data_IF_419198336515
#
_entry.id   IF_419198336515
#
_cell.length_a   1.000
_cell.length_b   1.000
_cell.length_c   1.000
_cell.angle_alpha   90.00
_cell.angle_beta   90.00
_cell.angle_gamma   90.00
#
_symmetry.space_group_name_H-M   'P 1'
#
loop_
_entity.id
_entity.type
_entity.pdbx_description
1 polymer ?
#
# COMPACT_ATOMS: atom_id res chain seq x y z
N UNK A 1 -9.76 -12.71 -14.37
CA UNK A 1 -10.32 -11.55 -14.37
C UNK A 1 -10.53 -11.21 -13.25
N UNK A 2 -10.10 -9.85 -13.11
CA UNK A 2 -10.00 -8.91 -11.65
C UNK A 2 -11.12 -8.44 -11.64
N UNK A 3 -12.42 -8.84 -10.32
CA UNK A 3 -13.24 -8.97 -9.64
C UNK A 3 -13.19 -7.19 -9.23
N UNK A 4 -12.69 -7.04 -8.07
CA UNK A 4 -12.38 -6.01 -7.56
C UNK A 4 -11.31 -5.26 -7.33
N UNK A 5 -10.50 -3.56 -7.27
CA UNK A 5 -9.57 -3.09 -6.72
C UNK A 5 -9.66 -2.79 -5.41
N UNK A 6 -8.54 -2.48 -4.28
CA UNK A 6 -9.16 -1.63 -3.36
C UNK A 6 -7.52 -1.18 -3.22
N UNK A 7 -7.52 0.32 -3.06
CA UNK A 7 -6.81 0.88 -3.49
C UNK A 7 -6.09 1.48 -1.69
N UNK A 8 -5.20 0.78 -0.78
CA UNK A 8 -4.47 1.53 0.39
C UNK A 8 -3.36 2.21 0.30
N UNK A 9 -4.01 4.33 0.89
CA UNK A 9 -2.94 5.03 0.49
C UNK A 9 -2.44 5.86 2.03
N UNK A 10 -1.06 6.03 1.72
CA UNK A 10 -0.41 6.44 2.51
C UNK A 10 0.60 8.04 2.14
N UNK A 11 0.27 8.95 2.74
CA UNK A 11 0.72 10.31 2.41
C UNK A 11 1.13 11.17 3.47
N UNK A 12 2.84 10.74 3.34
CA UNK A 12 3.42 12.10 4.55
C UNK A 12 2.51 13.34 3.98
N UNK A 13 2.42 14.37 5.09
CA UNK A 13 1.72 15.34 5.36
C UNK A 13 2.90 16.50 6.26
N UNK A 14 1.88 17.30 5.80
CA UNK A 14 2.88 18.19 6.97
C UNK A 14 2.09 18.20 8.33
N UNK A 15 2.72 18.49 9.38
CA UNK A 15 2.43 18.37 10.92
C UNK A 15 0.57 19.31 10.50
N UNK A 16 -0.17 18.13 11.34
CA UNK A 16 -1.61 19.07 10.74
C UNK A 16 -2.14 19.49 12.21
N UNK A 17 -3.33 20.29 11.96
CA UNK A 17 -3.30 20.74 13.32
C UNK A 17 -4.85 20.36 13.37
N UNK A 18 -5.23 19.94 14.68
CA UNK A 18 -6.96 19.81 14.69
C UNK A 18 -7.45 18.43 15.13
N UNK A 19 -6.50 17.56 15.09
CA UNK A 19 -6.95 16.07 15.58
C UNK A 19 -6.85 15.81 16.76
N UNK A 20 -8.10 14.21 16.66
CA UNK A 20 -8.55 14.08 17.76
C UNK A 20 -7.77 12.45 17.83
N UNK A 21 -7.06 11.95 19.09
CA UNK A 21 -6.63 10.54 19.71
C UNK A 21 -7.45 9.29 18.86
N UNK A 22 -7.04 8.62 17.81
CA UNK A 22 -7.78 7.87 17.42
C UNK A 22 -8.44 6.94 18.54
N UNK A 23 -9.64 5.60 18.12
CA UNK A 23 -9.71 5.07 19.04
C UNK A 23 -8.06 4.02 19.57
N UNK A 24 -8.16 4.22 21.01
CA UNK A 24 -7.49 2.79 21.20
C UNK A 24 -8.13 1.40 20.78
N UNK A 25 -7.23 0.90 19.85
CA UNK A 25 -7.11 -0.19 19.41
C UNK A 25 -6.62 -1.41 20.81
N UNK A 26 -7.46 -2.46 20.69
CA UNK A 26 -6.38 -3.40 21.38
C UNK A 26 -4.98 -3.45 20.92
N UNK A 27 -4.09 -3.80 21.93
CA UNK A 27 -2.71 -3.67 21.49
C UNK A 27 -2.74 -4.85 20.83
N UNK A 28 -1.62 -3.86 19.35
CA UNK A 28 -1.34 -3.91 18.20
C UNK A 28 -0.47 -4.68 18.54
N UNK A 29 -0.27 -5.97 18.22
CA UNK A 29 0.87 -6.77 18.34
C UNK A 29 1.66 -6.98 16.69
N UNK A 30 1.05 -6.15 15.40
CA UNK A 30 2.02 -5.66 14.37
C UNK A 30 3.29 -4.99 14.83
N UNK A 31 3.24 -4.36 15.49
CA UNK A 31 4.54 -3.62 15.60
C UNK A 31 5.71 -4.38 16.57
N UNK A 32 6.82 -4.24 16.89
CA UNK A 32 7.66 -4.42 17.98
C UNK A 32 8.15 -3.17 18.89
N UNK A 33 6.84 -2.21 18.82
CA UNK A 33 6.74 -1.29 19.61
C UNK A 33 5.51 -0.33 19.42
N UNK A 34 4.56 -0.49 21.11
CA UNK A 34 3.57 0.49 21.09
C UNK A 34 3.65 1.78 20.39
N UNK A 35 5.12 2.30 20.33
CA UNK A 35 4.75 3.79 19.81
C UNK A 35 5.30 4.02 18.61
N UNK A 36 5.71 2.90 17.80
CA UNK A 36 5.67 3.18 16.45
C UNK A 36 5.31 4.01 15.43
N UNK A 37 3.78 3.88 15.57
CA UNK A 37 2.71 5.01 15.23
C UNK A 37 1.76 5.24 16.33
N UNK A 38 1.09 6.11 16.34
CA UNK A 38 0.26 6.91 17.00
C UNK A 38 -0.89 7.20 16.22
N UNK A 39 -2.37 6.76 16.47
CA UNK A 39 -3.35 7.01 15.25
C UNK A 39 -4.20 8.45 15.70
N UNK A 40 -4.93 9.14 14.78
CA UNK A 40 -5.27 10.20 15.31
C UNK A 40 -6.65 10.21 14.36
N UNK A 41 -7.71 10.16 14.46
CA UNK A 41 -8.95 10.76 13.39
C UNK A 41 -9.21 12.11 13.06
N UNK A 42 -9.25 12.18 12.17
CA UNK A 42 -9.96 13.23 11.51
C UNK A 42 -11.56 13.35 10.89
N UNK A 43 -12.59 13.99 11.56
CA UNK A 43 -13.82 13.39 11.23
C UNK A 43 -14.25 14.69 10.93
N UNK A 44 -14.40 14.96 8.80
CA UNK A 44 -14.99 16.00 8.50
C UNK A 44 -16.17 15.42 7.30
N UNK A 45 -17.44 16.23 7.31
CA UNK A 45 -18.58 15.85 7.22
C UNK A 45 -19.38 14.50 7.05
N UNK A 46 -19.01 14.25 8.18
CA UNK A 46 -19.58 12.56 8.85
C UNK A 46 -18.81 11.76 8.56
N UNK A 47 -17.70 12.27 7.56
CA UNK A 47 -16.21 10.52 7.31
C UNK A 47 -15.27 10.86 8.53
N UNK A 48 -14.72 9.54 8.92
CA UNK A 48 -14.04 9.75 9.63
C UNK A 48 -12.31 9.11 9.07
N UNK A 49 -11.56 9.93 8.77
CA UNK A 49 -9.98 9.58 8.10
C UNK A 49 -9.21 9.39 9.06
N UNK A 50 -8.09 8.15 8.98
CA UNK A 50 -7.19 8.41 10.00
C UNK A 50 -5.65 8.54 9.30
N UNK A 51 -5.25 9.24 10.44
CA UNK A 51 -3.97 10.32 10.29
C UNK A 51 -2.69 9.35 11.76
N UNK A 52 -1.85 9.10 11.11
CA UNK A 52 -1.05 8.22 12.09
C UNK A 52 0.61 9.63 12.36
N UNK A 53 0.92 9.71 13.22
CA UNK A 53 2.70 9.90 14.04
C UNK A 53 3.47 8.93 14.11
N UNK A 54 4.67 8.83 13.22
CA UNK A 54 5.49 7.80 13.75
C UNK A 54 6.72 8.55 14.23
N UNK A 55 7.27 7.26 14.96
CA UNK A 55 8.27 8.05 16.16
C UNK A 55 9.23 8.24 15.64
N UNK A 56 9.49 8.54 14.38
CA UNK A 56 10.51 9.65 13.85
C UNK A 56 10.03 11.38 13.59
N UNK A 57 8.51 10.99 14.12
CA UNK A 57 7.88 12.72 13.82
C UNK A 57 7.24 13.14 12.43
N UNK A 58 7.06 12.06 11.74
CA UNK A 58 7.15 12.15 10.32
C UNK A 58 5.01 11.71 10.37
N UNK A 59 4.30 12.89 10.05
CA UNK A 59 2.82 12.40 9.80
C UNK A 59 2.13 12.04 8.40
N UNK A 60 1.61 11.25 8.67
CA UNK A 60 0.59 10.54 7.39
C UNK A 60 -0.84 10.52 7.76
N UNK A 61 -1.36 11.01 6.22
CA UNK A 61 -3.13 10.58 6.28
C UNK A 61 -3.10 9.83 5.56
N UNK A 62 -3.91 9.12 5.95
CA UNK A 62 -4.36 7.30 5.16
C UNK A 62 -5.84 7.17 4.65
N UNK A 63 -5.97 6.66 3.51
CA UNK A 63 -7.30 6.78 2.94
C UNK A 63 -7.19 5.68 2.06
N UNK A 64 -8.78 4.92 2.04
CA UNK A 64 -8.99 3.70 0.81
C UNK A 64 -9.71 4.03 0.24
N UNK A 65 -9.73 3.60 -1.26
CA UNK A 65 -10.71 3.58 -2.53
C UNK A 65 -11.03 2.16 -2.85
N UNK A 66 -11.94 1.93 -3.37
CA UNK A 66 -12.74 0.75 -4.39
C UNK A 66 -12.40 1.53 -5.78
N UNK A 67 -11.46 0.89 -6.31
CA UNK A 67 -11.14 1.48 -8.25
C UNK A 67 -11.78 0.34 -8.72
N UNK A 68 -12.34 0.48 -10.04
CA UNK A 68 -12.74 -0.25 -10.70
C UNK A 68 -11.68 -0.55 -11.93
N UNK A 69 -10.57 -0.17 -12.20
CA UNK A 69 -9.71 0.23 -13.34
C UNK A 69 -8.23 0.29 -12.57
N UNK A 70 -7.32 -0.21 -13.78
CA UNK A 70 -5.62 -0.12 -13.28
C UNK A 70 -5.98 1.40 -13.60
N UNK A 71 -6.38 2.31 -14.42
CA UNK A 71 -6.28 3.83 -14.43
C UNK A 71 -6.71 4.16 -13.38
N UNK A 72 -7.90 4.05 -12.41
CA UNK A 72 -8.31 4.47 -11.43
C UNK A 72 -7.68 4.33 -10.26
N UNK A 73 -6.85 3.17 -10.00
CA UNK A 73 -5.64 2.93 -9.52
C UNK A 73 -4.56 3.37 -9.18
N UNK A 74 -4.16 3.63 -10.75
CA UNK A 74 -2.99 4.43 -11.25
C UNK A 74 -3.35 6.06 -10.05
N UNK A 75 -4.33 6.92 -10.84
CA UNK A 75 -4.85 7.85 -10.38
C UNK A 75 -4.97 8.11 -8.76
N UNK A 76 -5.55 7.23 -8.32
CA UNK A 76 -5.55 7.13 -6.82
C UNK A 76 -4.92 8.00 -5.89
N UNK A 77 -3.76 7.21 -6.08
CA UNK A 77 -2.67 7.67 -5.53
C UNK A 77 -2.28 9.41 -5.41
N UNK A 78 -2.52 9.76 -6.36
CA UNK A 78 -1.25 10.93 -7.14
C UNK A 78 -1.88 12.44 -5.73
N UNK A 79 -0.44 12.37 -5.48
CA UNK A 79 -0.11 13.95 -4.40
C UNK A 79 -0.35 15.01 -4.99
N UNK A 80 -0.39 15.61 -5.96
CA UNK A 80 -0.57 16.86 -7.08
C UNK A 80 -0.87 16.32 -8.23
N UNK A 81 -2.02 18.09 -8.23
CA UNK A 81 -2.65 17.65 -9.59
C UNK A 81 -1.91 18.04 -10.71
N UNK A 82 -1.16 17.28 -11.65
CA UNK A 82 0.10 17.92 -12.78
C UNK A 82 -0.77 18.87 -13.80
N UNK A 83 -0.22 19.32 -14.52
CA UNK A 83 -1.13 20.12 -15.59
C UNK A 83 -1.90 19.67 -16.26
N UNK A 84 -1.26 18.33 -16.86
CA UNK A 84 -1.83 17.36 -17.72
C UNK A 84 -3.33 16.63 -17.33
N UNK A 85 -3.59 16.91 -16.18
CA UNK A 85 -4.92 16.46 -15.62
C UNK A 85 -5.60 17.10 -14.34
N UNK A 86 -5.19 18.47 -15.13
CA UNK A 86 -6.15 19.56 -14.48
C UNK A 86 -8.06 19.75 -14.43
N UNK A 87 -8.23 18.67 -15.44
CA UNK A 87 -9.68 18.52 -15.40
C UNK A 87 -10.02 17.04 -15.43
N UNK A 88 -9.27 16.30 -14.53
CA UNK A 88 -9.54 14.83 -14.12
C UNK A 88 -9.85 14.97 -12.88
N UNK A 89 -10.81 14.11 -12.23
CA UNK A 89 -11.13 13.69 -10.39
C UNK A 89 -10.04 13.01 -10.40
N UNK A 90 -9.02 13.78 -9.27
CA UNK A 90 -8.34 13.12 -8.53
C UNK A 90 -8.26 12.93 -6.78
N UNK A 91 -9.32 11.98 -6.69
CA UNK A 91 -9.77 11.49 -4.94
C UNK A 91 -8.84 11.72 -4.16
N UNK A 92 -7.34 11.52 -4.44
CA UNK A 92 -6.45 11.96 -2.92
C UNK A 92 -6.42 13.42 -2.98
N UNK A 93 -6.02 13.99 -4.00
CA UNK A 93 -5.92 15.74 -4.13
C UNK A 93 -7.04 16.41 -3.42
N UNK A 94 -8.32 16.12 -4.28
CA UNK A 94 -9.55 16.83 -4.01
C UNK A 94 -9.59 16.40 -2.78
N UNK A 95 -9.22 15.72 -2.14
CA UNK A 95 -9.77 15.51 -0.73
C UNK A 95 -8.50 16.06 -0.11
N UNK A 96 -6.79 16.04 -0.15
CA UNK A 96 -6.50 16.46 1.21
C UNK A 96 -6.73 18.18 0.96
N UNK A 97 -7.00 19.00 -0.32
CA UNK A 97 -7.11 20.06 -0.37
C UNK A 97 -8.86 20.48 0.39
N UNK A 98 -9.50 19.82 -0.14
CA UNK A 98 -10.57 19.77 0.73
C UNK A 98 -10.82 20.13 2.44
N UNK A 99 -9.42 19.40 2.79
CA UNK A 99 -8.91 19.13 4.04
C UNK A 99 -7.84 20.16 4.55
N UNK A 100 -7.39 20.97 3.95
CA UNK A 100 -6.10 21.50 3.99
C UNK A 100 -4.94 20.92 4.90
N UNK A 101 -4.95 19.57 3.98
CA UNK A 101 -4.02 18.60 4.55
C UNK A 101 -2.74 19.13 3.26
N UNK A 102 -1.91 19.28 3.93
CA UNK A 102 -0.33 19.29 2.84
C UNK A 102 0.28 18.50 2.77
N UNK A 103 0.51 18.05 1.69
CA UNK A 103 1.61 16.78 1.34
C UNK A 103 3.00 17.40 1.69
N UNK A 104 3.47 16.38 2.30
CA UNK A 104 4.92 16.61 2.56
C UNK A 104 5.59 16.22 1.56
N UNK A 105 6.55 17.00 0.95
CA UNK A 105 7.22 16.77 -0.80
C UNK A 105 8.45 16.22 -0.71
N UNK A 106 8.73 15.25 -0.99
CA UNK A 106 9.65 13.78 -0.61
C UNK A 106 10.43 13.70 -2.06
N UNK A 107 10.01 14.54 -3.01
CA UNK A 107 10.93 14.43 -4.75
C UNK A 107 9.82 13.11 -5.01
N UNK A 108 9.06 13.03 -4.60
CA UNK A 108 7.88 12.38 -5.91
C UNK A 108 7.00 12.32 -5.75
N UNK A 109 5.86 12.31 -6.85
CA UNK A 109 4.38 12.92 -7.13
C UNK A 109 3.20 11.83 -6.66
N UNK A 110 3.23 10.79 -6.35
CA UNK A 110 2.72 9.51 -5.86
C UNK A 110 3.13 9.42 -4.35
N UNK A 111 2.00 8.99 -3.63
CA UNK A 111 1.62 8.47 -2.57
C UNK A 111 2.16 7.17 -2.34
N UNK A 112 2.42 6.45 -0.99
CA UNK A 112 2.88 4.98 -0.84
C UNK A 112 1.18 4.56 -0.94
N UNK A 113 1.50 2.95 -1.41
CA UNK A 113 0.28 2.48 -2.37
C UNK A 113 0.14 0.86 -2.29
N UNK A 114 -1.01 0.40 -1.64
CA UNK A 114 -1.05 -1.18 -1.01
C UNK A 114 -2.43 -1.71 -1.82
N UNK A 115 -2.38 -2.17 -2.96
CA UNK A 115 -3.92 -2.76 -3.56
C UNK A 115 -4.39 -4.22 -3.19
N UNK A 116 -5.14 -4.42 -3.02
CA UNK A 116 -5.89 -5.37 -2.46
C UNK A 116 -6.16 -5.89 -4.13
N UNK A 117 -6.35 -7.29 -4.73
CA UNK A 117 -7.06 -7.23 -5.61
C UNK A 117 -7.95 -8.90 -5.35
N UNK A 118 -8.88 -9.04 -5.22
CA UNK A 118 -9.76 -10.50 -5.35
C UNK A 118 -10.01 -10.86 -6.85
N UNK A 119 -9.34 -12.21 -6.85
CA UNK A 119 -9.69 -13.08 -8.20
C UNK A 119 -10.24 -14.39 -7.87
N UNK A 120 -11.08 -14.94 -9.08
CA UNK A 120 -11.10 -16.34 -9.00
C UNK A 120 -10.29 -17.30 -9.25
N UNK A 121 -9.49 -16.97 -9.64
CA UNK A 121 -7.72 -17.83 -9.54
C UNK A 121 -6.68 -16.96 -9.76
N UNK A 122 -6.28 -17.04 -9.25
CA UNK A 122 -4.49 -16.29 -9.39
C UNK A 122 -3.94 -16.83 -10.46
N UNK A 123 -3.91 -18.07 -11.04
CA UNK A 123 -3.41 -18.59 -11.54
C UNK A 123 -3.52 -17.81 -13.37
N UNK A 124 -5.11 -17.65 -13.28
CA UNK A 124 -5.15 -17.19 -14.17
C UNK A 124 -4.85 -15.54 -14.42
N UNK A 125 -4.35 -14.78 -13.38
CA UNK A 125 -3.73 -13.22 -13.62
C UNK A 125 -2.07 -13.36 -13.95
N UNK A 126 -1.47 -13.17 -15.08
CA UNK A 126 -0.45 -13.26 -15.72
C UNK A 126 0.58 -12.10 -14.90
N UNK A 127 1.63 -12.66 -15.03
CA UNK A 127 2.51 -11.84 -14.29
C UNK A 127 2.77 -10.79 -14.38
N UNK A 128 2.09 -10.47 -16.03
CA UNK A 128 2.32 -8.49 -16.46
C UNK A 128 1.10 -7.92 -15.68
N UNK A 129 -0.03 -8.08 -15.27
CA UNK A 129 -0.95 -7.65 -14.73
C UNK A 129 -0.23 -7.39 -13.33
N UNK A 130 -0.31 -8.81 -12.55
CA UNK A 130 0.41 -8.85 -11.03
C UNK A 130 1.83 -7.58 -10.88
N UNK A 131 2.29 -7.69 -11.99
CA UNK A 131 3.36 -6.39 -11.76
C UNK A 131 2.36 -4.73 -12.25
N UNK A 132 1.00 -4.95 -12.95
CA UNK A 132 1.20 -3.50 -13.42
C UNK A 132 -0.06 -3.47 -11.61
N UNK A 133 -0.57 -4.03 -11.11
CA UNK A 133 -1.19 -3.71 -9.40
C UNK A 133 -0.06 -3.60 -8.48
N UNK A 134 0.63 -4.33 -8.47
CA UNK A 134 2.08 -3.96 -7.28
C UNK A 134 2.74 -2.71 -7.99
N UNK A 135 2.52 -2.23 -9.25
CA UNK A 135 3.29 -0.78 -9.33
C UNK A 135 2.68 0.55 -9.34
N UNK A 136 0.95 0.08 -9.57
CA UNK A 136 -0.02 0.75 -9.73
C UNK A 136 0.02 1.52 -11.13
N UNK A 137 0.14 0.68 -11.76
CA UNK A 137 0.44 1.09 -13.45
C UNK A 137 -0.65 0.91 -14.30
N UNK A 138 -1.23 2.09 -14.59
CA UNK A 138 -2.14 2.26 -15.55
C UNK A 138 -2.42 1.77 -16.88
N UNK A 139 -2.79 1.73 -17.81
CA UNK A 139 -3.17 1.08 -18.98
C UNK A 139 -2.61 1.50 -19.95
N UNK A 140 -2.04 2.63 -20.17
CA UNK A 140 -1.53 3.31 -20.74
C UNK A 140 0.88 3.55 -20.51
N UNK A 141 0.34 2.94 -18.99
CA UNK A 141 2.17 2.79 -18.62
C UNK A 141 2.77 2.10 -19.46
N UNK A 142 4.25 2.45 -19.66
CA UNK A 142 4.95 1.34 -20.06
C UNK A 142 5.84 0.49 -19.19
N UNK A 143 5.66 -0.78 -19.73
CA UNK A 143 6.42 -1.77 -18.15
C UNK A 143 7.96 -2.06 -18.35
N UNK A 144 8.54 -1.36 -17.55
CA UNK A 144 9.65 -1.29 -17.75
C UNK A 144 10.32 -2.52 -16.81
N UNK A 145 9.74 -3.05 -15.77
CA UNK A 145 9.76 -4.06 -15.15
C UNK A 145 9.53 -5.48 -16.29
N UNK A 146 10.85 -6.53 -15.72
CA UNK A 146 10.83 -7.60 -16.35
C UNK A 146 10.67 -9.54 -15.69
N UNK A 147 10.33 -8.59 -14.07
CA UNK A 147 10.42 -9.82 -13.37
C UNK A 147 9.32 -9.76 -12.03
N UNK A 148 8.50 -10.35 -11.56
CA UNK A 148 7.70 -9.92 -10.53
C UNK A 148 8.31 -10.84 -9.30
N UNK A 149 8.63 -10.14 -7.95
CA UNK A 149 8.84 -10.73 -6.98
C UNK A 149 7.89 -10.91 -6.44
N UNK A 150 7.86 -11.98 -5.40
CA UNK A 150 6.39 -12.68 -5.09
C UNK A 150 6.51 -13.27 -3.90
N UNK A 151 5.60 -13.39 -2.41
CA UNK A 151 5.12 -14.47 -1.80
C UNK A 151 4.04 -15.35 -1.91
N UNK A 152 3.97 -16.42 -1.45
CA UNK A 152 2.48 -17.19 -2.10
C UNK A 152 2.23 -17.95 -0.54
N UNK A 153 0.62 -17.97 -0.71
CA UNK A 153 0.41 -18.34 0.97
C UNK A 153 -0.89 -19.28 0.37
N UNK A 154 -1.08 -20.55 0.71
CA UNK A 154 -2.37 -21.63 0.39
C UNK A 154 -2.87 -21.79 1.22
N UNK A 155 -4.34 -21.43 1.91
CA UNK A 155 -4.86 -22.28 2.54
C UNK A 155 -6.48 -22.37 1.95
N UNK A 156 -7.05 -23.80 2.72
CA UNK A 156 -7.84 -24.63 1.99
C UNK A 156 -7.69 -24.33 0.58
N UNK A 157 -6.57 -24.38 -0.07
CA UNK A 157 -6.53 -24.59 -1.50
C UNK A 157 -7.05 -23.28 -2.41
N UNK A 158 -6.82 -21.89 -1.34
CA UNK A 158 -7.12 -20.91 -2.08
C UNK A 158 -5.91 -20.06 -2.28
N UNK A 159 -5.37 -20.08 -2.79
CA UNK A 159 -4.13 -18.71 -2.87
C UNK A 159 -4.03 -17.31 -2.77
N UNK A 160 -3.01 -17.21 -1.77
CA UNK A 160 -2.75 -15.67 -1.95
C UNK A 160 -1.17 -15.19 -2.49
N UNK A 161 -1.15 -14.17 -3.25
CA UNK A 161 0.70 -13.82 -3.66
C UNK A 161 0.01 -12.14 -2.95
N UNK A 162 1.67 -11.62 -2.28
CA UNK A 162 2.06 -11.14 -1.94
C UNK A 162 3.24 -10.19 -3.02
N UNK A 163 3.07 -9.28 -3.66
CA UNK A 163 3.87 -8.98 -4.47
C UNK A 163 4.31 -7.65 -4.78
N UNK A 164 5.93 -7.39 -5.02
CA UNK A 164 6.58 -5.91 -4.31
C UNK A 164 6.79 -4.87 -5.93
N UNK A 165 6.44 -4.15 -5.51
CA UNK A 165 6.78 -3.05 -6.30
C UNK A 165 7.44 -1.74 -6.00
N UNK A 166 8.66 -1.98 -4.85
CA UNK A 166 9.14 -1.34 -4.19
C UNK A 166 9.48 0.60 -4.86
N UNK A 167 9.84 0.43 -5.77
CA UNK A 167 10.78 1.25 -6.44
C UNK A 167 9.86 2.11 -7.13
N UNK A 168 8.39 1.70 -6.84
CA UNK A 168 7.03 2.55 -7.31
C UNK A 168 6.43 3.20 -5.76
N UNK A 169 7.31 3.08 -4.82
CA UNK A 169 6.81 3.07 -3.63
C UNK A 169 5.00 2.63 -3.22
N UNK A 170 5.45 0.65 -3.89
CA UNK A 170 3.82 0.52 -3.46
C UNK A 170 4.23 -0.93 -3.71
N UNK A 171 2.67 -1.79 -3.03
CA UNK A 171 3.08 -3.30 -3.30
C UNK A 171 1.82 -4.16 -3.71
N UNK A 172 0.89 -5.13 -3.68
CA UNK A 172 -0.18 -5.47 -4.23
C UNK A 172 -0.41 -6.87 -2.97
N UNK A 173 -1.21 -7.33 -3.11
CA UNK A 173 -1.95 -8.27 -2.23
C UNK A 173 -3.10 -8.83 -3.74
N UNK A 174 -2.54 -10.57 -3.71
CA UNK A 174 -3.35 -10.52 -4.84
C UNK A 174 -4.12 -12.18 -4.46
N UNK A 175 -5.82 -12.40 -4.10
CA UNK A 175 -6.27 -13.25 -3.28
C UNK A 175 -7.03 -13.98 -4.27
N UNK A 176 -7.20 -15.30 -3.79
CA UNK A 176 -8.38 -15.94 -4.26
C UNK A 176 -9.63 -15.96 -3.33
N UNK A 177 -8.96 -15.59 -2.07
CA UNK A 177 -9.86 -15.92 -0.72
C UNK A 177 -10.36 -14.81 -0.52
N UNK A 178 -11.61 -15.02 -0.53
CA UNK A 178 -12.78 -13.81 -0.21
C UNK A 178 -13.17 -13.50 1.08
N UNK A 179 -13.03 -14.50 1.77
CA UNK A 179 -12.91 -14.27 3.26
C UNK A 179 -11.69 -13.65 4.01
N UNK A 180 -10.67 -14.30 3.26
CA UNK A 180 -9.54 -13.48 4.11
C UNK A 180 -9.20 -12.10 3.50
N UNK A 181 -10.36 -11.33 2.54
CA UNK A 181 -10.16 -10.12 2.15
C UNK A 181 -10.59 -9.30 2.23
N UNK A 182 -11.93 -9.84 2.56
CA UNK A 182 -13.07 -8.99 3.28
C UNK A 182 -12.88 -8.80 4.92
N UNK A 183 -12.78 -10.12 5.77
CA UNK A 183 -13.29 -10.38 7.09
C UNK A 183 -11.70 -9.56 7.75
N UNK A 184 -10.59 -10.10 6.74
CA UNK A 184 -8.89 -9.96 8.16
C UNK A 184 -8.11 -9.36 7.41
N UNK A 185 -8.11 -8.65 5.89
CA UNK A 185 -6.91 -7.86 5.08
C UNK A 185 -7.40 -6.75 5.10
N UNK A 186 -8.83 -6.29 4.36
CA UNK A 186 -9.58 -4.90 4.42
C UNK A 186 -9.57 -4.45 6.30
N UNK A 187 -10.03 -4.69 7.18
CA UNK A 187 -10.39 -3.85 8.14
C UNK A 187 -9.46 -3.77 9.03
N UNK A 188 -8.29 -4.30 8.72
CA UNK A 188 -6.80 -4.08 9.59
C UNK A 188 -5.45 -4.33 8.53
N UNK A 189 -5.44 -5.48 8.09
CA UNK A 189 -4.20 -6.01 8.00
C UNK A 189 -3.46 -5.08 6.49
N UNK A 190 -4.53 -4.63 5.44
CA UNK A 190 -4.29 -3.84 4.30
C UNK A 190 -3.45 -2.35 5.10
N UNK A 191 -4.10 -1.76 6.28
CA UNK A 191 -3.93 -0.77 7.19
C UNK A 191 -1.94 -0.91 7.34
N UNK A 192 -2.02 -2.13 8.36
CA UNK A 192 -1.07 -2.35 9.26
C UNK A 192 0.20 -2.48 8.29
N UNK A 193 0.46 -3.40 7.03
CA UNK A 193 1.27 -3.72 5.83
C UNK A 193 1.73 -2.69 5.26
N UNK A 194 0.92 -1.54 4.90
CA UNK A 194 1.19 -0.01 4.12
C UNK A 194 1.90 0.73 5.42
N UNK A 195 1.77 0.72 6.84
CA UNK A 195 2.60 1.15 7.78
C UNK A 195 3.86 0.75 7.90
N UNK A 196 3.84 -0.72 8.15
CA UNK A 196 5.27 -1.48 7.54
C UNK A 196 5.91 -1.38 6.80
N UNK A 197 4.93 -1.02 5.63
CA UNK A 197 6.12 -0.29 4.00
C UNK A 197 6.49 0.61 4.14
N UNK A 198 5.82 2.12 4.71
CA UNK A 198 6.26 2.60 4.59
C UNK A 198 7.63 3.46 5.57
N UNK A 199 7.18 2.64 6.86
CA UNK A 199 8.74 2.78 8.12
C UNK A 199 9.67 1.84 7.11
N UNK A 200 9.47 0.86 6.69
CA UNK A 200 10.57 -0.06 5.80
C UNK A 200 11.46 0.59 4.58
N UNK A 201 10.60 1.59 3.87
CA UNK A 201 10.68 1.84 2.87
C UNK A 201 11.55 3.18 3.30
N UNK A 202 10.98 4.25 4.22
CA UNK A 202 11.78 5.55 4.87
C UNK A 202 13.06 5.68 5.24
N UNK A 203 13.09 4.04 6.17
CA UNK A 203 14.05 3.79 7.55
C UNK A 203 15.00 3.01 7.43
N UNK A 204 14.64 1.83 6.18
CA UNK A 204 15.31 0.84 6.07
C UNK A 204 15.40 -0.55 7.22
N UNK A 205 14.05 -0.30 7.89
CA UNK A 205 14.00 -0.93 9.07
C UNK A 205 12.66 -1.66 9.26
N UNK A 206 11.97 -3.16 9.06
CA UNK A 206 11.06 -3.48 9.62
C UNK A 206 10.62 -3.04 10.78
N UNK A 207 9.35 -2.60 11.54
CA UNK A 207 9.09 -2.68 12.65
C UNK A 207 8.64 -3.46 13.08
N UNK A 208 8.55 -4.89 13.24
CA UNK A 208 8.36 -6.27 13.81
C UNK A 208 8.56 -7.20 13.84
N UNK A 209 8.17 -8.22 14.71
CA UNK A 209 8.83 -9.67 14.71
C UNK A 209 8.18 -10.63 14.33
N UNK A 210 7.15 -10.41 13.74
CA UNK A 210 5.75 -11.33 13.71
C UNK A 210 6.48 -11.84 12.01
N UNK A 211 5.94 -13.14 11.92
CA UNK A 211 6.43 -13.89 10.37
C UNK A 211 6.54 -13.55 9.65
N UNK A 212 4.76 -13.27 9.39
CA UNK A 212 4.82 -12.51 7.80
C UNK A 212 4.87 -11.09 7.58
N UNK A 213 5.15 -10.14 8.24
CA UNK A 213 5.81 -8.83 8.38
C UNK A 213 7.35 -9.16 7.74
N UNK A 214 7.84 -9.68 8.70
CA UNK A 214 9.62 -10.27 8.47
C UNK A 214 9.55 -11.18 6.87
N UNK A 215 8.55 -11.96 6.27
CA UNK A 215 8.71 -12.84 4.61
C UNK A 215 8.40 -11.19 4.00
N UNK A 216 7.17 -10.14 4.37
CA UNK A 216 7.40 -9.02 3.47
C UNK A 216 8.52 -7.82 3.30
N UNK A 217 9.18 -7.50 4.58
CA UNK A 217 10.28 -6.76 4.47
C UNK A 217 11.42 -7.68 3.53
N UNK A 218 11.36 -9.01 3.81
CA UNK A 218 12.57 -9.82 2.93
C UNK A 218 12.04 -9.61 1.74
N UNK A 219 10.82 -9.28 0.82
CA UNK A 219 10.36 -9.56 -0.05
C UNK A 219 10.69 -8.29 -0.52
N UNK A 220 9.94 -7.06 -0.48
CA UNK A 220 10.54 -5.72 -0.56
C UNK A 220 12.08 -4.95 -1.02
N UNK A 221 13.00 -6.08 -0.13
CA UNK A 221 14.15 -5.52 0.18
C UNK A 221 14.70 -6.03 -1.37
N UNK A 222 14.06 -7.34 -1.90
CA UNK A 222 14.39 -7.95 -2.59
C UNK A 222 14.03 -7.11 -4.25
N UNK A 223 13.20 -6.14 -4.15
CA UNK A 223 13.39 -4.91 -5.86
C UNK A 223 13.94 -4.26 -5.60
N UNK A 224 14.03 -3.67 -4.01
CA UNK A 224 14.92 -2.50 -4.12
C UNK A 224 17.04 -2.54 -4.51
N UNK A 225 16.42 -0.92 -5.38
CA UNK A 225 17.71 -0.92 -5.69
C UNK A 225 18.82 -0.74 -4.78
N UNK A 226 19.83 -1.69 -5.23
CA UNK A 226 21.25 -1.40 -4.54
C UNK A 226 21.04 -2.03 -3.56
N UNK A 227 19.73 -2.79 -3.30
CA UNK A 227 19.43 -4.20 -1.45
C UNK A 227 20.22 -5.26 -2.13
N UNK A 228 21.25 -6.32 -1.32
CA UNK A 228 21.89 -7.07 -1.81
C UNK A 228 21.54 -7.84 -0.62
N UNK A 229 20.64 -7.80 0.64
CA UNK A 229 20.15 -8.18 1.64
C UNK A 229 19.39 -9.09 1.62
N UNK A 230 18.38 -9.07 0.67
CA UNK A 230 17.47 -9.99 0.92
C UNK A 230 17.83 -11.22 0.54
N UNK A 231 17.25 -12.42 1.17
CA UNK A 231 17.63 -13.84 1.19
C UNK A 231 16.34 -14.12 0.32
N UNK A 232 17.18 -15.22 -1.13
CA UNK A 232 16.40 -15.44 -2.15
C UNK A 232 15.52 -16.57 -1.64
N UNK A 233 15.66 -17.41 -0.60
CA UNK A 233 15.03 -18.78 -0.22
C UNK A 233 13.35 -18.26 0.29
N UNK A 234 13.27 -17.15 0.70
CA UNK A 234 12.08 -16.41 1.03
C UNK A 234 11.34 -15.71 0.29
N UNK A 235 11.94 -15.66 -1.13
CA UNK A 235 10.54 -14.92 -1.95
C UNK A 235 10.58 -15.79 -3.23
N UNK A 236 9.26 -15.73 -4.42
CA UNK A 236 9.58 -16.31 -5.65
C UNK A 236 9.53 -15.30 -6.27
N UNK A 237 10.31 -15.58 -7.80
CA UNK A 237 10.45 -14.97 -8.82
C UNK A 237 9.78 -15.65 -9.80
N UNK A 238 9.22 -14.60 -10.97
CA UNK A 238 8.73 -14.81 -12.15
C UNK A 238 8.62 -13.91 -13.13
N UNK A 239 9.04 -14.39 -14.57
CA UNK A 239 9.43 -13.85 -15.53
C UNK A 239 7.84 -13.03 -16.22
N UNK A 240 8.06 -11.97 -17.01
CA UNK A 240 6.56 -11.14 -17.49
C UNK A 240 7.36 -11.79 -18.97
N UNK A 241 6.29 -12.05 -19.76
CA UNK A 241 6.46 -12.23 -21.11
C UNK A 241 5.80 -11.29 -21.76
#
# INVERSE_FOLDING_TARGET
MINKLYSEIAVPIESPFGFMPGKESERDFTFDNENRFKDYILEKDGKSYDISLDDHGQWYFFISVECNSLDELKLSRQIFRPPYLKDEELILVDLMDKFDIKPFYEGHDKAYGHVLSVVYKLDSVSAFNQARLANYDGSDDPTIIKKIHFIENEYEGEKTRFISGFETRSFATVTENEFYAKEIHLPGNARNYLKLFVYFSRYGVLPSQQMMPRFLGNLWASTQSLNTSANPALFKDEVID
#
